data_IF_022177147785
#
_entry.id   IF_022177147785
#
_cell.length_a   1.000
_cell.length_b   1.000
_cell.length_c   1.000
_cell.angle_alpha   90.00
_cell.angle_beta   90.00
_cell.angle_gamma   90.00
#
_symmetry.space_group_name_H-M   'P 1'
#
loop_
_entity.id
_entity.type
_entity.pdbx_description
1 polymer ?
#
# COMPACT_ATOMS: atom_id res chain seq x y z
N UNK A 1 0.15 -16.84 8.26
CA UNK A 1 1.82 -17.98 8.08
C UNK A 1 1.81 -17.12 6.85
N UNK A 2 2.40 -15.93 7.28
CA UNK A 2 2.72 -15.16 5.75
C UNK A 2 4.31 -15.35 5.22
N UNK A 3 4.41 -16.62 4.67
CA UNK A 3 5.69 -17.72 4.90
C UNK A 3 6.75 -16.70 3.69
N UNK A 4 6.25 -15.95 2.44
CA UNK A 4 6.77 -15.15 1.44
C UNK A 4 7.05 -13.71 2.03
N UNK A 5 6.31 -13.02 2.92
CA UNK A 5 7.32 -11.58 3.88
C UNK A 5 8.32 -12.29 4.91
N UNK A 6 8.10 -13.04 5.64
CA UNK A 6 9.39 -13.63 6.60
C UNK A 6 10.28 -14.42 5.71
N UNK A 7 10.01 -14.94 4.00
CA UNK A 7 11.16 -15.43 3.54
C UNK A 7 12.07 -14.20 2.74
N UNK A 8 11.42 -12.93 2.32
CA UNK A 8 12.15 -11.29 1.59
C UNK A 8 12.94 -11.07 2.80
N UNK A 9 12.18 -11.10 4.00
CA UNK A 9 12.74 -10.39 5.36
C UNK A 9 14.08 -10.78 5.24
N UNK A 10 14.21 -12.28 5.96
CA UNK A 10 15.27 -13.31 5.91
C UNK A 10 16.18 -13.51 4.80
N UNK A 11 16.31 -13.48 4.30
CA UNK A 11 16.88 -14.14 3.05
C UNK A 11 17.69 -12.85 1.98
N UNK A 12 16.82 -11.61 2.22
CA UNK A 12 17.41 -10.58 1.42
C UNK A 12 17.16 -9.19 2.15
N UNK A 13 16.38 -8.51 2.70
CA UNK A 13 16.17 -7.76 3.93
C UNK A 13 17.38 -7.34 4.64
N UNK A 14 17.11 -8.48 5.57
CA UNK A 14 17.98 -8.27 6.93
C UNK A 14 19.51 -8.20 6.50
N UNK A 15 19.79 -9.58 5.91
CA UNK A 15 21.21 -9.53 5.59
C UNK A 15 21.97 -8.43 5.13
N UNK A 16 21.10 -7.80 4.06
CA UNK A 16 21.14 -6.20 3.41
C UNK A 16 21.86 -5.69 4.10
N UNK A 17 20.75 -5.17 5.44
CA UNK A 17 20.67 -4.13 6.81
C UNK A 17 22.23 -4.45 7.40
N UNK A 18 21.80 -6.03 7.73
CA UNK A 18 23.08 -6.60 8.55
C UNK A 18 24.48 -6.07 8.01
N UNK A 19 24.37 -6.20 6.65
CA UNK A 19 25.92 -5.95 5.83
C UNK A 19 26.32 -4.67 6.20
N UNK A 20 25.29 -3.63 5.84
CA UNK A 20 25.99 -2.18 5.98
C UNK A 20 25.38 -1.46 7.71
N UNK A 21 25.55 -2.52 8.63
CA UNK A 21 25.08 -2.15 9.94
C UNK A 21 26.62 -2.84 11.10
N UNK A 22 27.22 -3.64 10.02
CA UNK A 22 28.39 -4.54 10.69
C UNK A 22 29.66 -3.23 10.28
N UNK A 23 29.77 -2.51 11.64
CA UNK A 23 31.24 -1.62 11.70
C UNK A 23 30.41 -0.40 12.17
N UNK A 24 29.24 0.04 12.70
CA UNK A 24 27.96 1.14 13.32
C UNK A 24 28.01 0.71 14.79
N UNK A 25 28.25 1.52 15.85
CA UNK A 25 28.23 1.12 17.01
C UNK A 25 27.16 1.69 17.84
N UNK A 26 26.29 2.18 17.01
CA UNK A 26 24.71 3.22 17.29
C UNK A 26 23.15 2.94 16.44
N UNK A 27 23.50 2.01 15.84
CA UNK A 27 22.27 1.59 15.27
C UNK A 27 21.64 0.11 15.79
N UNK A 28 20.38 -0.08 16.50
CA UNK A 28 19.78 -1.14 16.91
C UNK A 28 18.52 -1.47 15.80
N UNK A 29 19.47 -2.91 15.33
CA UNK A 29 18.13 -3.53 13.98
C UNK A 29 16.97 -4.78 15.06
N UNK A 30 15.75 -4.37 15.43
CA UNK A 30 15.12 -5.33 16.34
C UNK A 30 14.31 -5.69 14.91
N UNK A 31 14.50 -7.16 14.89
CA UNK A 31 13.77 -7.71 14.06
C UNK A 31 12.66 -8.51 15.02
N UNK A 32 11.18 -7.91 14.63
CA UNK A 32 9.95 -8.59 15.27
C UNK A 32 9.16 -9.05 14.60
N UNK A 33 9.29 -10.24 14.11
CA UNK A 33 8.22 -11.47 13.08
C UNK A 33 8.47 -10.90 11.39
N UNK A 34 7.47 -10.21 11.10
CA UNK A 34 7.20 -9.50 10.02
C UNK A 34 7.33 -7.84 9.49
N UNK A 35 8.15 -7.22 10.83
CA UNK A 35 8.33 -6.02 10.72
C UNK A 35 9.98 -5.77 11.30
N UNK A 36 10.66 -4.58 10.20
CA UNK A 36 11.88 -4.11 10.59
C UNK A 36 11.93 -3.02 11.60
N UNK A 37 12.12 -2.84 12.49
CA UNK A 37 12.62 -1.55 13.45
C UNK A 37 13.52 -0.98 13.54
N UNK A 38 13.68 0.19 13.13
CA UNK A 38 14.97 1.44 13.27
C UNK A 38 15.53 1.84 14.38
N UNK A 39 15.97 1.17 15.51
CA UNK A 39 16.45 2.05 16.39
C UNK A 39 17.04 2.90 16.74
N UNK A 40 17.17 4.14 16.38
CA UNK A 40 18.37 5.28 16.45
C UNK A 40 18.59 5.98 17.33
N UNK A 41 19.87 5.57 17.97
CA UNK A 41 19.70 6.43 19.98
C UNK A 41 19.86 8.00 19.60
N UNK A 42 19.51 8.64 19.07
CA UNK A 42 19.19 10.08 18.99
C UNK A 42 17.96 10.30 19.23
N UNK A 43 18.01 11.10 20.29
CA UNK A 43 16.85 11.13 21.24
C UNK A 43 15.77 12.04 20.19
N UNK A 44 15.69 12.28 19.22
CA UNK A 44 15.15 13.26 18.10
C UNK A 44 14.51 12.69 16.88
N UNK A 45 14.87 10.78 16.98
CA UNK A 45 14.14 10.17 15.69
C UNK A 45 13.20 9.78 15.39
N UNK A 46 12.07 9.58 15.39
CA UNK A 46 11.03 9.33 15.28
C UNK A 46 11.29 7.14 14.87
N UNK A 47 10.73 6.44 15.61
CA UNK A 47 11.16 5.08 15.64
C UNK A 47 10.39 5.16 13.62
N UNK A 48 11.17 3.96 12.89
CA UNK A 48 11.17 3.74 11.73
C UNK A 48 10.63 2.39 11.38
N UNK A 49 9.66 2.22 11.39
CA UNK A 49 8.79 1.17 11.43
C UNK A 49 8.70 0.86 9.91
N UNK A 50 9.34 -0.29 9.30
CA UNK A 50 9.17 -0.72 7.74
C UNK A 50 7.97 -1.50 7.38
N UNK A 51 7.10 -1.75 7.46
CA UNK A 51 5.96 -2.81 7.12
C UNK A 51 6.39 -3.03 5.55
N UNK A 52 6.03 -4.61 5.14
CA UNK A 52 6.15 -5.18 4.18
C UNK A 52 4.89 -4.47 3.33
N UNK A 53 5.52 -4.23 1.76
CA UNK A 53 4.29 -4.29 0.46
C UNK A 53 3.71 -5.78 0.89
N UNK A 54 2.28 -5.71 0.07
CA UNK A 54 1.33 -6.35 0.10
C UNK A 54 0.66 -7.09 1.28
N UNK A 55 0.71 -5.98 2.40
CA UNK A 55 0.25 -6.43 3.52
C UNK A 55 -1.46 -6.67 3.46
N UNK A 56 -2.18 -6.55 4.41
CA UNK A 56 -3.54 -7.06 4.64
C UNK A 56 -4.45 -5.52 4.11
N UNK A 57 -3.64 -4.29 4.11
CA UNK A 57 -4.44 -3.49 3.83
C UNK A 57 -4.44 -3.13 2.09
N UNK A 58 -3.15 -3.65 1.10
CA UNK A 58 -3.41 -4.01 -0.27
C UNK A 58 -4.41 -4.80 -0.37
N UNK A 59 -4.97 -5.91 -0.10
CA UNK A 59 -5.63 -7.09 -0.17
C UNK A 59 -6.97 -6.68 0.13
N UNK A 60 -7.05 -5.88 0.84
CA UNK A 60 -8.70 -4.94 1.07
C UNK A 60 -9.14 -3.84 0.22
N UNK A 61 -8.31 -3.06 0.03
CA UNK A 61 -8.25 -2.13 -1.09
C UNK A 61 -8.34 -2.62 -2.20
N UNK A 62 -7.74 -4.10 -2.95
CA UNK A 62 -7.23 -4.30 -3.96
C UNK A 62 -9.04 -5.29 -4.12
N UNK A 63 -9.79 -5.56 -2.93
CA UNK A 63 -10.90 -5.95 -3.09
C UNK A 63 -11.73 -4.88 -3.73
N UNK A 64 -11.61 -3.88 -2.77
CA UNK A 64 -12.82 -2.48 -3.19
C UNK A 64 -12.44 -2.18 -4.81
N UNK A 65 -11.37 -2.03 -5.36
CA UNK A 65 -11.12 -2.05 -7.01
C UNK A 65 -11.54 -2.93 -7.35
N UNK A 66 -11.24 -4.57 -7.43
CA UNK A 66 -12.44 -5.59 -8.21
C UNK A 66 -13.60 -5.19 -8.05
N UNK A 67 -14.36 -4.86 -6.63
CA UNK A 67 -15.89 -4.89 -6.77
C UNK A 67 -16.07 -3.85 -7.81
N UNK A 68 -15.84 -2.87 -7.81
CA UNK A 68 -15.60 -1.56 -8.74
C UNK A 68 -15.68 -1.57 -10.32
N UNK A 69 -14.71 -2.76 -10.40
CA UNK A 69 -14.38 -3.33 -12.15
C UNK A 69 -13.29 -2.15 -12.70
N UNK A 70 -12.79 -1.43 -11.33
CA UNK A 70 -11.78 -0.87 -12.06
C UNK A 70 -10.26 -0.38 -12.22
N UNK A 71 -10.19 -1.11 -13.43
CA UNK A 71 -9.14 -2.00 -13.87
C UNK A 71 -7.42 -0.74 -13.56
N UNK A 72 -7.65 0.51 -14.21
CA UNK A 72 -6.69 1.20 -13.83
C UNK A 72 -6.10 1.83 -12.55
N UNK A 73 -7.30 1.45 -11.41
CA UNK A 73 -7.00 2.08 -10.11
C UNK A 73 -6.07 0.74 -9.90
N UNK A 74 -6.36 -0.42 -9.72
CA UNK A 74 -5.86 -1.80 -9.76
C UNK A 74 -4.37 -2.14 -10.24
N UNK A 75 -4.24 -1.19 -11.22
CA UNK A 75 -2.92 -1.45 -11.97
C UNK A 75 -2.00 -0.20 -11.21
N UNK A 76 -2.61 1.11 -11.10
CA UNK A 76 -1.99 1.93 -10.65
C UNK A 76 -1.37 1.60 -9.23
N UNK A 77 -1.97 1.23 -8.39
CA UNK A 77 -2.04 0.64 -7.08
C UNK A 77 -0.75 -0.62 -7.22
N UNK A 78 -1.12 -1.32 -7.94
CA UNK A 78 -0.24 -2.65 -7.96
C UNK A 78 1.26 -2.56 -8.34
N UNK A 79 1.49 -1.07 -9.49
CA UNK A 79 3.11 -0.46 -9.62
C UNK A 79 3.44 0.21 -8.54
N UNK A 80 2.55 1.04 -7.84
CA UNK A 80 3.01 1.62 -7.14
C UNK A 80 3.50 0.74 -5.74
N UNK A 81 3.13 -0.51 -5.38
CA UNK A 81 3.57 -0.96 -3.92
C UNK A 81 4.58 -1.73 -4.67
N UNK A 82 5.09 -2.52 -6.11
CA UNK A 82 5.87 -3.04 -6.85
C UNK A 82 7.43 -1.94 -6.47
N UNK A 83 6.95 -0.35 -6.60
CA UNK A 83 7.98 0.69 -6.74
C UNK A 83 8.37 0.74 -5.50
N UNK A 84 7.36 0.87 -4.49
CA UNK A 84 7.85 0.61 -2.95
C UNK A 84 8.73 -0.53 -2.72
N UNK A 85 8.63 -2.09 -3.19
CA UNK A 85 9.50 -3.06 -3.03
C UNK A 85 10.71 -3.27 -3.06
N UNK A 86 11.01 -1.94 -4.63
CA UNK A 86 12.55 -2.21 -5.16
C UNK A 86 12.92 -0.65 -4.69
N UNK A 87 12.25 0.53 -4.05
CA UNK A 87 12.66 1.48 -3.42
C UNK A 87 13.05 1.82 -1.87
N UNK A 88 12.05 0.66 -1.41
CA UNK A 88 12.40 0.93 0.16
C UNK A 88 13.95 0.12 0.66
N UNK A 89 14.18 -0.23 0.26
CA UNK A 89 15.65 -1.17 0.33
C UNK A 89 16.69 0.15 0.17
N UNK A 90 16.24 0.82 -1.16
CA UNK A 90 17.43 1.76 -1.21
C UNK A 90 17.34 2.53 -0.08
N UNK A 91 16.42 3.42 0.11
CA UNK A 91 15.66 4.67 1.26
C UNK A 91 16.59 4.18 2.57
N UNK A 92 16.20 2.64 2.69
CA UNK A 92 17.04 2.04 3.97
C UNK A 92 17.99 2.43 4.11
N UNK A 93 19.23 2.14 3.20
CA UNK A 93 20.29 2.46 3.31
C UNK A 93 20.67 3.70 3.17
N UNK A 94 19.90 4.25 2.15
CA UNK A 94 20.61 6.04 2.27
C UNK A 94 19.99 6.53 3.63
N UNK A 95 18.96 6.08 4.47
CA UNK A 95 18.58 6.16 6.00
C UNK A 95 20.32 6.33 6.69
N UNK A 96 20.36 4.28 6.75
CA UNK A 96 21.53 4.11 7.24
C UNK A 96 22.79 5.15 7.17
N UNK A 97 23.02 5.62 6.09
CA UNK A 97 24.48 6.41 5.78
C UNK A 97 23.85 7.76 6.18
N UNK A 98 22.96 7.90 7.16
CA UNK A 98 22.87 9.68 7.62
C UNK A 98 22.16 10.76 6.97
N UNK A 99 21.51 10.27 6.47
CA UNK A 99 20.46 11.44 5.82
C UNK A 99 18.72 11.23 6.20
N UNK A 100 18.48 11.95 7.36
CA UNK A 100 17.56 12.13 8.21
C UNK A 100 16.84 12.90 7.20
N UNK A 101 17.03 13.64 6.43
CA UNK A 101 16.36 14.13 5.62
C UNK A 101 15.25 13.14 4.70
N UNK A 102 15.56 12.38 4.05
CA UNK A 102 15.01 11.25 4.01
C UNK A 102 14.06 10.50 4.56
N UNK A 103 14.13 10.13 6.18
CA UNK A 103 13.24 9.59 6.63
C UNK A 103 11.42 10.43 6.82
N UNK A 104 11.87 11.62 7.44
CA UNK A 104 10.67 12.37 6.87
C UNK A 104 9.56 12.20 5.97
N UNK A 105 10.01 12.37 4.95
CA UNK A 105 9.37 12.02 3.54
C UNK A 105 8.56 10.64 3.18
N UNK A 106 9.36 9.67 3.88
CA UNK A 106 9.49 8.28 3.89
C UNK A 106 8.34 7.41 4.77
N UNK A 107 8.41 8.43 6.11
CA UNK A 107 7.31 8.14 7.01
C UNK A 107 6.07 8.64 7.03
N UNK A 108 5.89 9.76 6.13
CA UNK A 108 4.51 10.78 5.76
C UNK A 108 4.16 10.23 4.90
N UNK A 109 4.96 9.49 3.35
CA UNK A 109 4.13 9.24 2.56
C UNK A 109 3.23 7.48 3.01
N UNK A 110 3.95 6.38 4.32
CA UNK A 110 3.76 5.39 4.64
C UNK A 110 2.08 5.78 5.10
N UNK A 111 2.21 6.87 5.94
CA UNK A 111 0.76 7.25 6.34
C UNK A 111 -0.29 7.36 5.56
N UNK A 112 0.18 8.25 4.21
CA UNK A 112 -0.89 8.81 3.53
C UNK A 112 -1.33 8.01 2.74
N UNK A 113 -0.27 7.30 1.88
CA UNK A 113 -0.82 6.55 0.87
C UNK A 113 -1.90 5.43 1.46
N UNK A 114 -1.85 4.72 2.78
CA UNK A 114 -2.55 3.79 3.16
C UNK A 114 -4.15 3.79 3.14
N UNK A 115 -4.68 5.12 3.57
CA UNK A 115 -5.91 5.79 3.76
C UNK A 115 -6.53 6.47 2.75
N UNK A 116 -5.63 6.98 1.38
CA UNK A 116 -5.63 7.26 0.13
C UNK A 116 -6.35 6.12 -0.84
N UNK A 117 -5.49 5.16 -0.85
CA UNK A 117 -6.38 4.60 -1.77
C UNK A 117 -7.59 3.79 -1.25
N UNK A 118 -7.71 3.69 0.30
CA UNK A 118 -8.77 2.68 0.78
C UNK A 118 -9.84 4.11 0.80
N UNK A 119 -9.73 5.35 0.36
CA UNK A 119 -11.21 6.19 0.54
C UNK A 119 -11.36 6.16 -1.39
N UNK A 120 -10.50 5.86 -2.09
CA UNK A 120 -10.66 6.07 -3.37
C UNK A 120 -11.13 4.44 -3.83
N UNK A 121 -10.90 3.85 -3.27
CA UNK A 121 -11.55 2.09 -3.49
C UNK A 121 -13.22 2.52 -2.81
N UNK A 122 -13.50 2.98 -1.62
CA UNK A 122 -14.76 3.49 -1.54
C UNK A 122 -15.36 4.02 -2.38
N UNK A 123 -14.74 5.38 -3.05
CA UNK A 123 -15.13 6.07 -3.85
C UNK A 123 -15.58 5.33 -5.23
N UNK A 124 -14.79 4.28 -5.07
CA UNK A 124 -15.14 3.78 -6.69
C UNK A 124 -16.19 2.87 -6.94
N UNK A 125 -16.12 2.14 -5.46
CA UNK A 125 -17.81 1.22 -5.15
C UNK A 125 -18.72 2.01 -5.88
N UNK A 126 -18.19 3.23 -4.97
CA UNK A 126 -19.66 3.78 -5.02
C UNK A 126 -20.29 4.84 -6.28
N UNK A 127 -19.31 4.82 -6.97
CA UNK A 127 -19.59 5.31 -8.46
C UNK A 127 -20.17 4.16 -9.19
N UNK A 128 -19.21 2.89 -8.85
CA UNK A 128 -20.12 1.84 -9.40
C UNK A 128 -21.78 1.70 -9.50
N UNK A 129 -21.98 1.65 -8.20
CA UNK A 129 -23.16 1.60 -7.54
C UNK A 129 -24.43 2.27 -8.34
N UNK A 130 -24.03 3.83 -8.00
CA UNK A 130 -24.69 4.86 -9.04
C UNK A 130 -24.76 4.56 -10.61
N UNK A 131 -24.08 4.60 -10.90
CA UNK A 131 -24.05 3.98 -12.57
C UNK A 131 -25.08 2.71 -12.80
N UNK A 132 -24.92 1.90 -12.05
CA UNK A 132 -25.43 0.60 -12.07
C UNK A 132 -27.38 1.08 -11.82
N UNK A 133 -27.64 1.65 -11.07
CA UNK A 133 -28.96 1.74 -10.40
C UNK A 133 -29.48 2.55 -11.70
N UNK A 134 -28.66 3.68 -12.11
CA UNK A 134 -29.28 4.81 -13.33
C UNK A 134 -29.53 3.89 -14.42
N UNK A 135 -28.70 2.74 -14.76
CA UNK A 135 -28.89 1.84 -16.18
C UNK A 135 -30.92 1.29 -15.68
N UNK A 136 -30.36 0.69 -14.69
CA UNK A 136 -31.47 -0.08 -14.35
C UNK A 136 -32.68 0.79 -14.57
N UNK A 137 -33.18 1.86 -13.77
CA UNK A 137 -33.79 3.01 -13.70
C UNK A 137 -34.57 3.33 -15.71
N UNK A 138 -33.64 3.67 -16.54
CA UNK A 138 -33.57 3.96 -17.76
C UNK A 138 -34.12 2.55 -18.57
N UNK A 139 -33.91 0.99 -18.41
CA UNK A 139 -34.55 0.20 -18.77
C UNK A 139 -35.49 -0.07 -18.75
N UNK A 140 -36.01 0.12 -17.09
CA UNK A 140 -37.52 -0.20 -16.61
C UNK A 140 -38.45 0.94 -17.42
N UNK A 141 -38.27 2.02 -17.49
CA UNK A 141 -38.54 3.27 -18.27
C UNK A 141 -39.21 3.82 -19.47
N UNK A 142 -37.77 2.61 -20.09
CA UNK A 142 -37.75 2.43 -21.55
C UNK A 142 -39.17 1.11 -22.25
N UNK A 143 -38.80 -0.15 -21.04
CA UNK A 143 -39.96 -1.30 -21.02
C UNK A 143 -41.31 -1.04 -21.05
N UNK A 144 -41.92 0.02 -20.45
CA UNK A 144 -43.01 0.56 -19.79
C UNK A 144 -43.62 1.72 -21.30
N UNK A 145 -42.49 2.46 -21.88
CA UNK A 145 -43.21 3.16 -23.07
C UNK A 145 -43.54 2.38 -24.40
N UNK A 146 -42.70 1.31 -24.37
CA UNK A 146 -42.92 0.22 -25.78
C UNK A 146 -44.46 -0.39 -25.78
N UNK A 147 -44.70 -0.66 -23.83
CA UNK A 147 -45.89 -2.04 -23.55
C UNK A 147 -46.92 -0.91 -24.34
N UNK A 148 -47.07 0.47 -23.75
CA UNK A 148 -47.87 1.67 -24.11
C UNK A 148 -48.65 2.10 -25.60
N UNK A 149 -47.32 1.82 -26.28
CA UNK A 149 -47.57 2.10 -28.18
C UNK A 149 -48.69 1.14 -28.76
N UNK A 150 -48.87 0.05 -28.15
CA UNK A 150 -49.05 -1.11 -28.87
C UNK A 150 -49.99 -1.66 -28.66
N UNK A 151 -51.27 -0.74 -27.67
CA UNK A 151 -52.75 -0.89 -27.20
C UNK A 151 -53.56 -0.08 -28.27
#
# INVERSE_FOLDING_TARGET
VRVFQLWVVDNTLFPMAQGEVVGRQNIFLEKEDDDIHFQFPMDNLPEMKWELPFNGWFWLTLGLFWSAGNVRLIRFMTFYHIGILVVGPLVGILIIKASVYFSIPWYLQEKVYKPLFLISGVLAVRERWIQVNQVSETHSTRGLSLNRGIR
#
